data_IF_016023318322
#
_entry.id   IF_016023318322
#
_cell.length_a   1.000
_cell.length_b   1.000
_cell.length_c   1.000
_cell.angle_alpha   90.00
_cell.angle_beta   90.00
_cell.angle_gamma   90.00
#
_symmetry.space_group_name_H-M   'P 1'
#
loop_
_entity.id
_entity.type
_entity.pdbx_description
1 polymer ?
#
# COMPACT_ATOMS: atom_id res chain seq x y z
N UNK A 1 -25.47 11.52 10.11
CA UNK A 1 -24.29 11.12 9.12
C UNK A 1 -23.61 10.11 10.31
N UNK A 2 -23.49 9.34 9.54
CA UNK A 2 -23.12 7.62 9.70
C UNK A 2 -21.75 7.59 11.00
N UNK A 3 -21.27 6.71 11.63
CA UNK A 3 -20.47 6.46 12.09
C UNK A 3 -18.92 6.01 11.10
N UNK A 4 -19.59 5.32 10.36
CA UNK A 4 -18.51 5.65 8.98
C UNK A 4 -17.92 6.79 8.27
N UNK A 5 -19.23 7.39 8.05
CA UNK A 5 -18.60 8.63 7.18
C UNK A 5 -17.82 9.51 8.02
N UNK A 6 -18.43 9.28 9.59
CA UNK A 6 -17.37 10.08 10.39
C UNK A 6 -15.96 9.99 10.61
N UNK A 7 -15.41 8.60 10.28
CA UNK A 7 -14.26 7.85 10.47
C UNK A 7 -13.70 8.23 9.58
N UNK A 8 -13.95 8.39 8.25
CA UNK A 8 -13.57 8.41 7.54
C UNK A 8 -12.77 10.14 6.88
N UNK A 9 -13.40 11.01 7.62
CA UNK A 9 -13.69 12.25 7.60
C UNK A 9 -12.19 12.64 8.91
N UNK A 10 -11.28 11.88 9.62
CA UNK A 10 -10.61 12.18 10.56
C UNK A 10 -9.37 12.31 9.58
N UNK A 11 -8.57 13.10 10.15
CA UNK A 11 -7.39 13.63 9.69
C UNK A 11 -6.44 12.72 9.36
N UNK A 12 -5.96 12.58 8.57
CA UNK A 12 -4.81 11.21 7.76
C UNK A 12 -3.52 12.26 7.21
N UNK A 13 -2.80 11.50 7.80
CA UNK A 13 -1.32 12.28 7.87
C UNK A 13 -0.50 11.88 7.25
N UNK A 14 0.65 11.61 6.14
CA UNK A 14 2.14 10.91 6.71
C UNK A 14 2.74 11.12 7.19
N UNK A 15 3.33 9.81 7.53
CA UNK A 15 3.96 9.47 8.34
C UNK A 15 5.57 9.60 8.46
N UNK A 16 6.06 8.08 7.69
CA UNK A 16 7.28 7.93 7.26
C UNK A 16 7.13 6.59 6.02
N UNK A 17 8.23 6.63 5.32
CA UNK A 17 8.70 5.49 4.37
C UNK A 17 9.62 4.90 5.09
N UNK A 18 9.21 3.63 4.72
CA UNK A 18 10.49 2.18 5.05
C UNK A 18 10.60 1.69 3.81
N UNK A 19 12.29 1.23 3.92
CA UNK A 19 12.92 0.30 3.46
C UNK A 19 12.90 -0.65 4.08
N UNK A 20 12.85 -0.93 5.54
CA UNK A 20 13.57 -2.29 6.35
C UNK A 20 12.61 -2.80 7.06
N UNK A 21 12.26 -3.70 7.89
CA UNK A 21 11.64 -3.27 9.05
C UNK A 21 11.87 -2.71 10.89
N UNK A 22 12.94 -2.45 11.10
CA UNK A 22 13.19 -1.62 11.28
C UNK A 22 12.98 -0.07 11.74
N UNK A 23 12.77 0.55 10.61
CA UNK A 23 12.21 1.54 10.12
C UNK A 23 10.42 1.81 10.54
N UNK A 24 9.73 0.93 10.61
CA UNK A 24 8.52 0.50 10.92
C UNK A 24 7.94 1.10 12.13
N UNK A 25 6.55 2.08 11.93
CA UNK A 25 6.62 2.77 13.14
C UNK A 25 6.28 1.85 14.16
N UNK A 26 6.98 2.17 15.39
CA UNK A 26 6.38 1.53 16.82
C UNK A 26 5.73 2.26 17.49
N UNK A 27 4.26 1.72 17.25
CA UNK A 27 3.07 1.66 17.66
C UNK A 27 2.47 0.89 17.60
N UNK A 28 1.14 0.60 18.45
CA UNK A 28 -0.14 -0.43 18.44
C UNK A 28 -0.71 -0.37 17.55
N UNK A 29 -1.50 0.42 16.51
CA UNK A 29 -2.84 0.53 15.92
C UNK A 29 -2.47 -0.33 14.81
N UNK A 30 -3.78 -0.60 14.23
CA UNK A 30 -4.51 -1.69 13.21
C UNK A 30 -3.58 -1.06 12.17
N UNK A 31 -3.14 -1.82 11.39
CA UNK A 31 -2.61 -1.29 9.63
C UNK A 31 -3.73 -2.31 8.46
N UNK A 32 -3.81 -1.29 7.84
CA UNK A 32 -4.48 -1.36 6.45
C UNK A 32 -3.87 -1.28 5.23
N UNK A 33 -3.01 -2.38 4.60
CA UNK A 33 -2.64 -2.13 3.43
C UNK A 33 -2.86 -2.08 1.92
N UNK A 34 -2.17 -1.27 1.60
CA UNK A 34 -2.78 -1.73 -0.45
C UNK A 34 -1.98 -2.13 -1.21
N UNK A 35 -2.29 -3.28 -1.92
CA UNK A 35 -1.21 -3.34 -2.87
C UNK A 35 -1.83 -3.55 -4.06
N UNK A 36 -1.20 -3.61 -5.22
CA UNK A 36 -2.12 -4.09 -6.73
C UNK A 36 -0.58 -3.79 -7.94
N UNK A 37 -1.16 -4.42 -8.83
CA UNK A 37 0.24 -3.84 -9.67
C UNK A 37 0.41 -2.46 -10.54
N UNK A 38 1.95 -2.16 -10.93
CA UNK A 38 1.71 -0.77 -11.48
C UNK A 38 0.76 -0.39 -12.15
N UNK A 39 0.20 0.25 -11.77
CA UNK A 39 -0.97 1.61 -12.88
C UNK A 39 -2.37 0.86 -12.47
N UNK A 40 -2.40 0.49 -11.61
CA UNK A 40 -3.89 -0.11 -11.27
C UNK A 40 -4.73 0.98 -10.69
N UNK A 41 -4.35 1.72 -10.66
CA UNK A 41 -5.13 3.14 -9.64
C UNK A 41 -5.00 3.39 -7.97
N UNK A 42 -4.15 1.87 -7.31
CA UNK A 42 -3.96 1.87 -6.01
C UNK A 42 -3.75 3.53 -5.08
N UNK A 43 -2.88 3.94 -5.92
CA UNK A 43 -2.86 6.03 -4.97
C UNK A 43 -4.11 6.41 -5.12
N UNK A 44 -4.45 6.13 -6.31
CA UNK A 44 -6.36 7.36 -6.54
C UNK A 44 -7.30 7.05 -5.80
N UNK A 45 -7.44 5.45 -5.57
CA UNK A 45 -8.60 4.75 -4.64
C UNK A 45 -8.20 4.87 -3.27
N UNK A 46 -6.60 5.30 -2.45
CA UNK A 46 -6.52 5.55 -1.65
C UNK A 46 -6.45 6.95 -0.86
N UNK A 47 -6.40 7.72 -2.13
CA UNK A 47 -6.49 9.20 -1.75
C UNK A 47 -7.92 9.48 -1.87
N UNK A 48 -9.16 9.06 -2.83
CA UNK A 48 -9.95 8.96 -2.52
C UNK A 48 -11.00 8.39 -1.52
N UNK A 49 -10.65 7.29 -0.89
CA UNK A 49 -11.10 6.77 0.28
C UNK A 49 -10.80 7.64 1.66
N UNK A 50 -9.55 8.21 1.82
CA UNK A 50 -9.12 8.97 2.62
C UNK A 50 -9.97 10.88 2.55
N UNK A 51 -10.43 10.60 1.32
CA UNK A 51 -10.39 12.05 0.88
C UNK A 51 -9.36 13.49 0.94
N UNK A 52 -8.60 12.80 1.01
CA UNK A 52 -7.12 13.61 1.00
C UNK A 52 -6.64 13.22 -0.20
N UNK A 53 -4.91 13.82 -0.77
CA UNK A 53 -3.85 13.72 -1.60
C UNK A 53 -2.85 13.23 -0.90
N UNK A 54 -3.04 11.68 -0.73
CA UNK A 54 -1.76 11.54 0.45
C UNK A 54 -0.96 10.46 -0.33
N UNK A 55 -1.37 9.51 -1.40
CA UNK A 55 -0.33 9.03 -1.91
C UNK A 55 -0.20 9.71 -2.98
N UNK A 56 1.27 9.63 -3.78
CA UNK A 56 1.77 10.40 -4.76
C UNK A 56 1.05 9.35 -5.94
N UNK A 57 0.75 9.85 -6.72
CA UNK A 57 0.13 8.79 -7.88
C UNK A 57 1.15 9.59 -9.42
N UNK A 58 1.40 8.80 -9.76
CA UNK A 58 2.96 8.58 -10.75
C UNK A 58 2.76 8.20 -11.96
N UNK A 59 2.77 8.52 -13.22
CA UNK A 59 2.70 7.54 -14.55
C UNK A 59 4.56 6.77 -15.04
N UNK A 60 5.07 6.93 -13.67
CA UNK A 60 6.48 6.34 -14.10
C UNK A 60 6.71 5.07 -13.40
N UNK A 61 6.62 4.24 -14.04
CA UNK A 61 7.28 2.62 -13.11
C UNK A 61 7.90 2.83 -12.60
N UNK A 62 8.05 1.74 -11.52
CA UNK A 62 9.02 1.71 -10.28
C UNK A 62 9.23 2.75 -9.44
N UNK A 63 8.60 4.19 -9.37
CA UNK A 63 8.91 5.21 -8.03
C UNK A 63 8.57 4.63 -6.62
N UNK A 64 7.42 4.46 -6.42
CA UNK A 64 7.18 3.42 -5.62
C UNK A 64 7.99 2.36 -5.36
N UNK A 65 9.38 2.74 -4.42
CA UNK A 65 10.16 1.66 -3.91
C UNK A 65 10.20 1.38 -2.27
N UNK A 66 9.27 2.14 -2.13
CA UNK A 66 8.84 1.91 -0.36
C UNK A 66 8.07 1.85 0.08
N UNK A 67 7.93 1.07 1.96
CA UNK A 67 6.35 1.14 2.52
C UNK A 67 5.62 2.37 3.02
N UNK A 68 4.89 3.41 2.40
CA UNK A 68 4.70 4.36 3.11
C UNK A 68 3.38 4.35 4.14
N UNK A 69 4.05 4.82 5.37
CA UNK A 69 2.92 4.58 6.18
C UNK A 69 2.23 6.35 6.17
N UNK A 70 0.40 6.03 6.35
CA UNK A 70 -0.13 6.93 7.00
C UNK A 70 -0.95 6.92 8.34
N UNK A 71 -0.85 7.37 9.06
CA UNK A 71 -1.66 8.06 10.13
C UNK A 71 -2.89 8.25 9.94
N UNK A 72 -4.23 7.62 10.49
CA UNK A 72 -5.41 8.10 10.08
C UNK A 72 -5.73 8.25 12.07
N UNK A 73 -5.96 9.57 12.12
CA UNK A 73 -7.03 10.02 13.06
C UNK A 73 -6.55 9.37 14.50
N UNK A 74 -5.25 9.13 14.63
CA UNK A 74 -4.86 7.79 16.30
C UNK A 74 -5.26 6.79 16.03
N UNK A 75 -5.80 6.36 15.41
CA UNK A 75 -6.72 4.81 15.15
C UNK A 75 -6.66 3.74 14.51
N UNK A 76 -5.70 3.86 13.35
CA UNK A 76 -5.20 2.91 12.38
C UNK A 76 -4.23 3.64 11.78
N UNK A 77 -3.14 3.28 10.80
CA UNK A 77 -2.60 3.25 9.82
C UNK A 77 -2.70 2.48 8.27
N UNK A 78 -2.69 3.37 7.56
CA UNK A 78 -2.86 3.19 6.02
C UNK A 78 -1.66 2.70 5.55
N UNK A 79 -1.27 1.65 4.69
CA UNK A 79 -0.01 1.57 4.22
C UNK A 79 -0.04 1.02 3.46
N UNK A 80 0.17 2.26 2.22
CA UNK A 80 0.73 2.02 0.57
C UNK A 80 2.20 1.56 0.13
N UNK A 81 1.77 -0.23 0.19
CA UNK A 81 2.82 -1.21 -0.29
C UNK A 81 3.60 -0.82 -1.99
N UNK A 82 4.59 -1.16 -2.24
CA UNK A 82 4.77 -0.85 -3.17
C UNK A 82 4.05 -1.82 -4.64
N UNK A 83 4.10 -1.01 -5.68
CA UNK A 83 3.09 -1.94 -7.02
C UNK A 83 3.98 -3.00 -7.17
N UNK A 84 3.39 -4.37 -8.14
CA UNK A 84 4.34 -4.91 -8.42
C UNK A 84 4.24 -5.03 -9.91
N UNK A 85 5.08 -6.26 -10.79
CA UNK A 85 4.16 -6.04 -12.09
C UNK A 85 4.91 -4.98 -13.09
N UNK A 86 6.04 -4.65 -12.82
CA UNK A 86 7.10 -3.43 -13.65
C UNK A 86 7.20 -3.58 -14.92
N UNK A 87 7.17 -3.58 -15.79
CA UNK A 87 7.34 -3.71 -17.33
C UNK A 87 9.13 -2.84 -17.71
N UNK A 88 9.29 -2.03 -17.03
CA UNK A 88 10.27 -1.39 -17.37
C UNK A 88 11.52 -1.04 -16.13
N UNK A 89 11.76 -2.07 -15.21
CA UNK A 89 12.73 -2.28 -14.33
C UNK A 89 13.16 -3.57 -14.25
N UNK A 90 14.88 -3.32 -13.75
CA UNK A 90 15.49 -4.52 -13.42
C UNK A 90 14.87 -5.99 -12.93
N UNK A 91 15.37 -7.33 -13.04
CA UNK A 91 15.19 -8.12 -12.37
C UNK A 91 15.79 -8.46 -10.94
N UNK A 92 16.54 -7.20 -10.75
CA UNK A 92 17.27 -7.18 -9.15
C UNK A 92 15.94 -6.24 -8.79
N UNK A 93 16.07 -5.13 -9.19
CA UNK A 93 14.55 -3.85 -8.53
C UNK A 93 13.62 -4.86 -8.25
N UNK A 94 12.98 -5.57 -9.17
CA UNK A 94 11.48 -6.45 -8.88
C UNK A 94 11.67 -7.17 -7.93
N UNK A 95 13.01 -7.92 -7.53
CA UNK A 95 13.16 -9.03 -6.41
C UNK A 95 13.43 -8.01 -5.17
N UNK A 96 14.06 -7.03 -5.58
CA UNK A 96 14.35 -6.09 -4.19
C UNK A 96 12.77 -5.76 -3.58
N UNK A 97 11.93 -4.93 -4.51
CA UNK A 97 10.34 -4.69 -4.33
C UNK A 97 9.71 -6.12 -3.57
N UNK A 98 9.85 -7.22 -4.37
CA UNK A 98 8.89 -8.17 -3.68
C UNK A 98 9.43 -8.98 -2.26
N UNK A 99 11.03 -8.79 -2.22
CA UNK A 99 11.45 -8.89 -0.50
C UNK A 99 10.86 -8.18 0.32
N UNK A 100 10.48 -6.70 0.11
CA UNK A 100 10.54 -5.79 0.75
C UNK A 100 8.66 -5.90 1.23
N UNK A 101 8.51 -6.39 0.25
CA UNK A 101 6.96 -6.55 0.50
C UNK A 101 6.68 -7.53 1.49
N UNK A 102 7.40 -8.62 0.81
CA UNK A 102 7.53 -10.34 1.45
C UNK A 102 7.41 -10.05 2.82
N UNK A 103 8.51 -9.15 3.49
CA UNK A 103 9.08 -8.94 4.42
C UNK A 103 8.19 -8.33 5.72
N UNK A 104 7.39 -7.11 4.94
CA UNK A 104 6.06 -6.57 5.70
C UNK A 104 4.81 -7.78 5.46
N UNK A 105 4.65 -8.62 4.79
CA UNK A 105 3.26 -8.77 5.16
C UNK A 105 3.77 -10.53 5.64
N UNK A 106 4.53 -10.68 6.17
CA UNK A 106 4.92 -11.75 6.50
C UNK A 106 5.47 -11.77 8.42
N UNK A 107 6.12 -10.26 8.49
CA UNK A 107 6.60 -9.81 9.84
C UNK A 107 5.47 -9.03 10.50
N UNK A 108 5.04 -7.90 9.93
CA UNK A 108 4.03 -6.69 10.56
C UNK A 108 3.09 -7.89 11.28
N UNK A 109 2.97 -7.20 12.29
CA UNK A 109 1.87 -8.03 13.35
C UNK A 109 0.79 -6.91 13.22
N UNK A 110 0.69 -5.86 13.14
CA UNK A 110 -0.18 -4.40 13.22
C UNK A 110 -0.63 -4.77 12.16
N UNK A 111 -0.66 -5.41 11.15
CA UNK A 111 -1.13 -6.05 9.99
C UNK A 111 -2.67 -6.47 10.10
N UNK A 112 -3.66 -6.39 9.93
CA UNK A 112 -5.18 -6.85 10.07
C UNK A 112 -5.90 -6.71 8.65
N UNK A 113 -5.66 -5.99 7.55
CA UNK A 113 -6.34 -6.22 6.57
C UNK A 113 -5.39 -5.56 5.09
N UNK A 114 -5.62 -6.82 4.09
CA UNK A 114 -4.64 -6.76 2.99
C UNK A 114 -5.75 -6.59 1.78
N UNK A 115 -5.87 -5.31 1.24
CA UNK A 115 -6.54 -5.16 0.29
C UNK A 115 -6.01 -4.81 -1.49
N UNK A 116 -5.86 -5.94 -2.20
CA UNK A 116 -5.37 -6.50 -3.54
C UNK A 116 -6.32 -6.08 -4.82
N UNK A 117 -5.12 -4.92 -5.20
CA UNK A 117 -6.08 -4.03 -6.57
C UNK A 117 -5.92 -4.66 -7.68
N UNK A 118 -7.21 -5.63 -8.19
CA UNK A 118 -7.11 -6.24 -9.67
C UNK A 118 -7.65 -5.53 -10.62
N UNK A 119 -7.36 -4.77 -12.06
CA UNK A 119 -7.27 -4.56 -13.27
C UNK A 119 -8.74 -5.26 -13.65
N UNK A 120 -9.91 -5.17 -13.39
CA UNK A 120 -11.23 -5.59 -13.78
C UNK A 120 -11.41 -5.66 -15.04
N UNK A 121 -10.92 -4.76 -16.13
CA UNK A 121 -11.07 -4.69 -17.65
C UNK A 121 -10.40 -6.19 -17.93
N UNK A 122 -9.13 -6.46 -17.41
CA UNK A 122 -8.10 -7.74 -17.66
C UNK A 122 -8.58 -9.16 -17.02
N UNK A 123 -9.11 -8.96 -15.78
CA UNK A 123 -9.15 -9.88 -14.77
C UNK A 123 -8.27 -10.10 -14.07
N UNK A 124 -8.03 -11.13 -12.96
CA UNK A 124 -6.70 -10.97 -12.85
C UNK A 124 -6.00 -11.96 -13.27
N UNK A 125 -4.84 -11.37 -13.16
CA UNK A 125 -3.56 -12.11 -14.25
C UNK A 125 -2.89 -13.08 -13.20
N UNK A 126 -2.07 -13.80 -13.58
CA UNK A 126 -1.15 -14.92 -13.08
C UNK A 126 -0.27 -14.04 -11.81
N UNK A 127 0.45 -13.07 -12.46
CA UNK A 127 0.94 -12.19 -11.21
C UNK A 127 0.64 -12.00 -10.17
N UNK A 128 -1.32 -11.31 -10.50
CA UNK A 128 -1.92 -11.37 -9.15
C UNK A 128 -2.04 -12.33 -8.33
N UNK A 129 -2.40 -13.50 -9.02
CA UNK A 129 -2.97 -14.19 -8.16
C UNK A 129 -1.60 -14.89 -7.32
N UNK A 130 -0.54 -15.12 -7.99
CA UNK A 130 0.97 -15.15 -7.43
C UNK A 130 1.17 -14.44 -5.95
N UNK A 131 0.64 -13.32 -6.16
CA UNK A 131 0.94 -12.18 -4.88
C UNK A 131 -0.29 -12.50 -3.96
N UNK A 132 -1.78 -13.26 -4.46
CA UNK A 132 -2.36 -13.59 -3.32
C UNK A 132 -2.15 -14.45 -2.40
N UNK A 133 -1.44 -15.97 -3.11
CA UNK A 133 -1.04 -17.40 -2.79
C UNK A 133 0.16 -16.74 -1.83
#
# INVERSE_FOLDING_TARGET
MSLVSNYFKKQTKFLLSATQPRQYPNVSFPEIAFIGRSNVGKSSLINAVFMKKLAHISNTPGKTRQINFFNHGDSMMVVDLPGYGFAKISQKEAFQISDLVSQYLTSRENLKKIFVLIDNSLGPKKIDIEMIE
#
